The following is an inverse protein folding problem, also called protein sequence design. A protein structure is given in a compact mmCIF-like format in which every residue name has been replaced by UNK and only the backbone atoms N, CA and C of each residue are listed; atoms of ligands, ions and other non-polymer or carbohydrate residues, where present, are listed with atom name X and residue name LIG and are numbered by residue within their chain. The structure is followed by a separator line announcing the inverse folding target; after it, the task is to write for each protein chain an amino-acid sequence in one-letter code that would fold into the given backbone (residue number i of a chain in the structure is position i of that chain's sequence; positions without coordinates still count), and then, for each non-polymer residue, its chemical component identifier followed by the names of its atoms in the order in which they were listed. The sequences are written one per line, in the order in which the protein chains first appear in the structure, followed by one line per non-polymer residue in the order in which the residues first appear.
data_IF_208227668435
#
_entry.id   IF_208227668435
#
_cell.length_a   1.000
_cell.length_b   1.000
_cell.length_c   1.000
_cell.angle_alpha   90.00
_cell.angle_beta   90.00
_cell.angle_gamma   90.00
#
_symmetry.space_group_name_H-M   'P 1'
#
loop_
_entity.id
_entity.type
_entity.pdbx_description
1 polymer ?
#
# COMPACT_ATOMS: atom_id res chain seq x y z
N UNK A 1 18.97 7.10 -15.09
CA UNK A 1 18.51 5.91 -14.70
C UNK A 1 17.48 6.32 -13.68
N UNK A 2 16.44 5.18 -13.40
CA UNK A 2 15.86 5.74 -12.33
C UNK A 2 16.25 5.99 -10.83
N UNK A 3 16.02 6.47 -10.24
CA UNK A 3 16.43 6.73 -8.37
C UNK A 3 15.50 5.70 -8.02
N UNK A 4 15.68 5.07 -6.83
CA UNK A 4 14.76 4.26 -6.70
C UNK A 4 14.83 4.94 -4.95
N UNK A 5 13.38 4.86 -4.30
CA UNK A 5 13.41 5.01 -3.05
C UNK A 5 12.51 3.90 -2.53
N UNK A 6 13.55 3.43 -1.70
CA UNK A 6 13.02 1.96 -1.44
C UNK A 6 13.61 2.47 0.20
N UNK A 7 12.59 2.44 1.29
CA UNK A 7 12.65 2.65 2.20
C UNK A 7 12.40 1.30 3.27
N UNK A 8 12.22 0.00 2.69
CA UNK A 8 11.42 -0.91 2.95
C UNK A 8 12.73 -1.67 4.21
N UNK A 9 13.67 -1.13 4.15
CA UNK A 9 15.26 -1.50 4.90
C UNK A 9 15.85 -0.75 5.32
N UNK A 10 16.65 -0.44 6.53
CA UNK A 10 18.05 -0.07 7.00
C UNK A 10 18.74 0.98 5.83
N UNK A 11 19.67 -0.37 5.14
CA UNK A 11 20.14 -0.19 4.11
C UNK A 11 19.61 -0.03 3.13
N UNK A 12 18.07 -0.05 2.88
CA UNK A 12 17.67 0.52 1.70
C UNK A 12 17.22 1.89 1.68
N UNK A 13 17.15 2.80 2.64
CA UNK A 13 16.78 4.02 2.82
C UNK A 13 18.49 4.94 3.13
N UNK A 14 19.43 4.49 3.34
CA UNK A 14 20.81 5.06 3.64
C UNK A 14 20.95 4.42 2.11
N UNK A 15 21.26 3.53 1.06
CA UNK A 15 21.60 3.78 -0.22
C UNK A 15 20.41 5.37 -0.99
N UNK A 16 19.31 4.93 -0.52
CA UNK A 16 18.34 6.32 -0.88
C UNK A 16 19.01 7.40 -0.85
N UNK A 17 19.61 7.60 0.27
CA UNK A 17 19.95 9.04 0.76
C UNK A 17 21.17 9.39 0.14
N UNK A 18 21.95 8.12 0.26
CA UNK A 18 23.67 8.17 -0.35
C UNK A 18 23.15 8.71 -2.29
N UNK A 19 22.71 7.90 -3.04
CA UNK A 19 22.36 7.78 -4.47
C UNK A 19 21.40 9.34 -4.36
N UNK A 20 20.39 9.79 -3.74
CA UNK A 20 19.89 11.11 -3.59
C UNK A 20 20.54 11.98 -3.38
N UNK A 21 21.24 12.49 -2.63
CA UNK A 21 21.80 13.17 -2.24
C UNK A 21 23.12 13.58 -2.16
N UNK A 22 23.97 12.70 -2.39
CA UNK A 22 25.29 12.31 -2.55
C UNK A 22 26.12 12.28 -1.32
N UNK A 23 25.27 11.97 -0.03
CA UNK A 23 26.01 11.90 1.35
C UNK A 23 26.49 10.43 1.43
N UNK A 24 27.23 10.16 2.19
CA UNK A 24 28.19 8.98 2.79
C UNK A 24 27.31 8.26 3.97
N UNK A 25 26.69 6.86 3.84
CA UNK A 25 26.03 6.35 4.75
C UNK A 25 26.58 6.21 6.01
N UNK A 26 27.82 7.05 6.23
CA UNK A 26 28.41 7.22 7.90
C UNK A 26 28.47 8.30 8.63
N UNK A 27 28.21 9.48 7.37
CA UNK A 27 27.86 10.56 7.63
C UNK A 27 26.00 10.82 8.55
N UNK A 28 25.26 10.27 7.78
CA UNK A 28 23.78 10.02 8.17
C UNK A 28 23.83 8.92 9.32
N UNK A 29 24.55 7.95 9.65
CA UNK A 29 24.09 7.21 10.68
C UNK A 29 24.86 8.30 12.06
N UNK A 30 25.83 8.61 11.83
CA UNK A 30 26.70 9.70 12.73
C UNK A 30 25.43 11.04 13.21
N UNK A 31 25.00 11.63 12.09
CA UNK A 31 24.07 12.69 12.24
C UNK A 31 22.69 11.74 13.24
N UNK A 32 21.94 10.92 12.62
CA UNK A 32 21.20 10.22 13.41
C UNK A 32 21.14 9.97 14.67
N UNK A 33 22.44 9.07 14.97
CA UNK A 33 22.97 8.81 16.47
C UNK A 33 23.08 9.84 17.73
N UNK A 34 23.67 11.03 16.86
CA UNK A 34 23.68 12.97 17.56
C UNK A 34 21.95 12.91 18.12
N UNK A 35 21.50 12.90 17.83
CA UNK A 35 19.73 12.99 18.25
C UNK A 35 19.29 12.34 18.80
N UNK A 36 19.12 12.44 20.31
CA UNK A 36 18.19 10.90 20.77
C UNK A 36 16.52 11.49 20.77
N UNK A 37 15.87 11.95 20.38
CA UNK A 37 14.54 12.73 20.55
C UNK A 37 14.00 12.31 19.18
N UNK A 38 14.35 12.57 17.96
CA UNK A 38 13.60 12.48 16.70
C UNK A 38 14.43 13.03 15.55
N UNK A 39 14.06 12.72 14.38
CA UNK A 39 14.69 12.92 13.64
C UNK A 39 14.23 14.67 12.59
N UNK A 40 15.51 15.52 12.65
CA UNK A 40 14.86 17.07 12.58
C UNK A 40 15.38 16.80 11.02
N UNK A 41 14.40 16.92 9.72
CA UNK A 41 14.61 17.11 8.41
C UNK A 41 15.69 18.39 7.85
N UNK A 42 15.33 19.33 8.74
CA UNK A 42 15.65 20.43 8.25
C UNK A 42 16.74 21.02 8.91
N UNK A 43 17.44 20.72 10.38
CA UNK A 43 19.03 20.55 10.89
C UNK A 43 19.71 19.30 9.59
N UNK A 44 19.07 18.88 9.18
CA UNK A 44 19.83 17.94 8.43
C UNK A 44 20.43 18.29 6.90
N UNK A 45 19.02 19.68 6.31
CA UNK A 45 19.48 20.01 5.20
C UNK A 45 20.66 21.09 5.32
N UNK A 46 20.55 21.71 6.67
CA UNK A 46 20.84 22.81 6.94
C UNK A 46 22.37 22.52 7.13
N UNK A 47 22.70 21.14 8.07
CA UNK A 47 23.90 20.77 7.95
C UNK A 47 24.38 20.33 7.03
N UNK A 48 23.70 19.78 6.22
CA UNK A 48 24.66 19.00 4.68
C UNK A 48 24.40 19.55 3.99
N UNK A 49 23.63 21.29 3.93
CA UNK A 49 23.84 22.03 3.03
C UNK A 49 23.03 21.79 1.43
N UNK A 50 22.51 21.01 1.59
CA UNK A 50 20.96 20.33 0.81
C UNK A 50 20.68 21.79 -0.36
N UNK A 51 20.59 21.54 -1.28
CA UNK A 51 19.75 22.45 -2.29
C UNK A 51 18.60 21.56 -3.15
N UNK A 52 17.78 22.04 -2.52
CA UNK A 52 16.11 21.44 -2.70
C UNK A 52 15.68 21.09 -4.15
N UNK A 53 16.23 22.45 -4.99
CA UNK A 53 15.93 23.47 -5.98
C UNK A 53 16.88 22.53 -7.10
N UNK A 54 17.98 21.75 -6.75
CA UNK A 54 18.77 21.00 -7.72
C UNK A 54 18.19 19.35 -7.59
N UNK A 55 17.46 18.72 -6.88
CA UNK A 55 17.12 17.51 -6.32
C UNK A 55 16.26 17.48 -7.57
N UNK A 56 16.47 16.28 -8.18
CA UNK A 56 15.23 15.88 -9.23
C UNK A 56 14.42 14.86 -8.86
N UNK A 57 12.98 14.74 -8.88
CA UNK A 57 11.95 13.80 -8.60
C UNK A 57 11.33 13.18 -9.64
N UNK A 58 11.26 13.37 -10.61
CA UNK A 58 10.44 13.22 -12.16
C UNK A 58 10.77 11.64 -11.77
N UNK A 59 11.76 10.88 -12.00
CA UNK A 59 12.52 9.97 -12.47
C UNK A 59 12.89 8.45 -11.20
N UNK A 60 12.52 9.67 -10.01
CA UNK A 60 12.24 8.42 -8.73
C UNK A 60 10.69 7.24 -8.86
N UNK A 61 11.22 6.14 -8.68
CA UNK A 61 10.27 4.78 -8.68
C UNK A 61 10.47 4.85 -6.58
N UNK A 62 9.18 4.81 -6.84
CA UNK A 62 9.02 4.20 -5.01
C UNK A 62 9.07 2.40 -5.11
N UNK A 63 9.62 1.31 -3.93
CA UNK A 63 9.47 0.69 -3.32
C UNK A 63 8.06 0.44 -2.49
N UNK A 64 7.36 -0.20 -2.34
CA UNK A 64 6.53 -0.52 -1.86
C UNK A 64 6.03 -2.03 -1.34
N UNK A 65 5.41 -2.71 -0.41
CA UNK A 65 5.06 -4.18 -0.03
C UNK A 65 3.64 -4.01 0.44
N UNK A 66 3.23 -4.78 -0.81
CA UNK A 66 1.65 -4.90 -0.53
C UNK A 66 1.12 -6.29 0.20
N UNK A 67 0.47 -6.70 0.92
CA UNK A 67 0.27 -7.92 1.58
C UNK A 67 -1.18 -8.47 1.28
N UNK A 68 -0.76 -9.84 0.80
CA UNK A 68 -2.20 -10.43 -0.06
C UNK A 68 -1.73 -11.78 0.40
N UNK A 69 -3.38 -12.85 0.25
CA UNK A 69 -3.48 -14.14 0.26
C UNK A 69 -3.65 -14.92 -0.96
N UNK A 70 -3.82 -16.16 -1.43
CA UNK A 70 -3.76 -16.76 -2.54
C UNK A 70 -4.20 -18.09 -2.32
N UNK A 71 -5.20 -18.78 -3.29
CA UNK A 71 -4.64 -20.38 -3.30
C UNK A 71 -3.74 -20.75 -4.38
N UNK A 72 -3.09 -20.05 -4.89
CA UNK A 72 -2.45 -20.34 -5.99
C UNK A 72 -1.13 -20.27 -6.13
N UNK A 73 -0.42 -19.96 -5.27
CA UNK A 73 1.04 -19.90 -5.10
C UNK A 73 1.90 -18.57 -5.91
N UNK A 74 0.88 -17.62 -5.62
CA UNK A 74 0.49 -16.22 -6.99
C UNK A 74 0.66 -16.25 -7.92
N UNK A 75 0.29 -17.38 -8.70
CA UNK A 75 0.54 -17.87 -10.04
C UNK A 75 0.23 -16.68 -10.81
N UNK A 76 -1.34 -16.41 -10.51
CA UNK A 76 -2.43 -14.89 -11.14
C UNK A 76 -1.46 -13.28 -10.77
N UNK A 77 -1.00 -13.28 -10.01
CA UNK A 77 -0.44 -12.22 -9.53
C UNK A 77 1.26 -12.28 -10.76
N UNK A 78 1.91 -13.27 -10.72
CA UNK A 78 3.24 -13.23 -11.88
C UNK A 78 2.34 -12.87 -12.98
N UNK A 79 1.19 -13.74 -13.52
CA UNK A 79 1.03 -13.16 -14.67
C UNK A 79 0.16 -11.97 -15.01
N UNK A 80 -0.43 -11.48 -14.14
CA UNK A 80 -1.35 -10.15 -14.37
C UNK A 80 -1.10 -9.05 -13.58
N UNK A 81 0.00 -9.42 -12.83
CA UNK A 81 0.89 -8.22 -11.75
C UNK A 81 -0.15 -7.75 -10.35
N UNK A 82 0.06 -6.92 -9.88
CA UNK A 82 -0.70 -6.61 -8.96
C UNK A 82 -2.03 -6.10 -9.19
N UNK A 83 -3.19 -6.24 -9.11
CA UNK A 83 -4.67 -5.43 -9.49
C UNK A 83 -5.42 -4.64 -8.09
N UNK A 84 -6.36 -3.87 -9.21
CA UNK A 84 -6.99 -3.87 -8.35
C UNK A 84 -8.13 -3.99 -7.36
N UNK A 85 -8.87 -3.72 -6.30
CA UNK A 85 -9.90 -4.65 -6.41
C UNK A 85 -11.36 -5.04 -7.26
N UNK A 86 -11.59 -3.80 -7.61
CA UNK A 86 -12.77 -3.94 -9.11
C UNK A 86 -11.85 -4.79 -10.31
N UNK A 87 -10.39 -4.82 -10.53
CA UNK A 87 -9.95 -5.72 -11.93
C UNK A 87 -10.06 -7.34 -10.94
N UNK A 88 -9.72 -7.48 -9.71
CA UNK A 88 -9.54 -8.62 -8.76
C UNK A 88 -10.91 -9.40 -8.93
N UNK A 89 -12.17 -8.93 -8.50
CA UNK A 89 -13.19 -9.16 -8.32
C UNK A 89 -14.00 -8.99 -9.98
N UNK A 90 -13.28 -8.93 -11.05
CA UNK A 90 -13.83 -9.30 -12.21
C UNK A 90 -12.91 -10.01 -13.70
N UNK A 91 -11.73 -9.78 -13.25
CA UNK A 91 -10.60 -10.79 -14.02
C UNK A 91 -10.43 -12.07 -13.25
N UNK A 92 -9.90 -13.03 -14.24
CA UNK A 92 -10.20 -14.28 -13.57
C UNK A 92 -8.74 -14.45 -12.87
N UNK A 93 -9.01 -14.23 -11.57
CA UNK A 93 -8.27 -13.84 -10.36
C UNK A 93 -8.70 -15.36 -9.31
N UNK A 94 -7.67 -15.80 -7.86
CA UNK A 94 -8.33 -16.55 -7.18
C UNK A 94 -9.16 -15.96 -6.58
N UNK A 95 -9.86 -14.49 -6.22
CA UNK A 95 -10.81 -14.35 -5.40
C UNK A 95 -12.54 -13.89 -6.25
N UNK A 96 -12.23 -13.93 -7.74
CA UNK A 96 -12.82 -14.11 -7.98
C UNK A 96 -13.69 -15.45 -8.42
N UNK A 97 -12.69 -16.73 -8.66
CA UNK A 97 -12.85 -17.71 -8.65
C UNK A 97 -14.47 -18.02 -7.40
N UNK A 98 -13.05 -18.14 -6.17
CA UNK A 98 -13.82 -18.35 -4.92
C UNK A 98 -15.40 -17.76 -4.45
N UNK A 99 -15.49 -16.18 -4.54
CA UNK A 99 -16.98 -15.73 -4.69
C UNK A 99 -17.66 -16.52 -5.74
N UNK A 100 -16.90 -17.19 -6.80
CA UNK A 100 -18.26 -17.51 -7.64
C UNK A 100 -18.96 -18.63 -7.31
N UNK A 101 -17.62 -19.79 -5.90
CA UNK A 101 -18.73 -21.11 -5.65
C UNK A 101 -19.40 -20.69 -4.83
N UNK A 102 -19.59 -19.10 -4.00
CA UNK A 102 -20.90 -19.13 -3.33
C UNK A 102 -21.85 -18.07 -3.96
N UNK A 103 -21.56 -18.29 -5.31
CA UNK A 103 -22.88 -17.96 -6.73
C UNK A 103 -22.65 -16.26 -6.16
N UNK A 104 -21.46 -15.44 -5.50
CA UNK A 104 -21.26 -14.02 -5.14
C UNK A 104 -20.56 -14.09 -6.79
N UNK A 105 -21.11 -12.45 -7.46
CA UNK A 105 -20.52 -12.24 -8.98
C UNK A 105 -20.96 -10.11 -8.76
N UNK A 106 -19.70 -10.07 -9.39
CA UNK A 106 -19.91 -8.73 -9.34
C UNK A 106 -19.54 -7.87 -10.54
N UNK A 107 -20.61 -7.32 -11.01
CA UNK A 107 -20.87 -6.03 -12.28
C UNK A 107 -20.23 -4.60 -11.81
N UNK A 108 -18.78 -4.44 -11.94
CA UNK A 108 -18.44 -3.27 -11.82
C UNK A 108 -19.04 -1.59 -12.52
N UNK A 109 -19.52 -2.67 -13.61
CA UNK A 109 -19.56 -1.37 -14.55
C UNK A 109 -21.33 -0.78 -14.00
N UNK A 110 -21.88 -2.11 -13.72
CA UNK A 110 -23.32 -1.17 -14.57
C UNK A 110 -23.43 -1.16 -12.50
N UNK A 111 -22.34 -1.05 -11.51
CA UNK A 111 -23.19 -1.11 -9.79
C UNK A 111 -23.50 -2.01 -8.96
N UNK A 112 -23.74 -3.28 -9.56
CA UNK A 112 -24.29 -4.47 -9.56
C UNK A 112 -23.71 -5.37 -8.69
N UNK A 113 -23.95 -6.49 -7.42
CA UNK A 113 -23.26 -7.71 -7.09
C UNK A 113 -24.87 -8.54 -7.16
N UNK A 114 -24.70 -9.78 -7.31
CA UNK A 114 -25.50 -10.82 -7.19
C UNK A 114 -24.79 -11.88 -6.43
N UNK A 115 -26.40 -12.31 -6.04
CA UNK A 115 -25.80 -13.26 -4.67
C UNK A 115 -26.88 -14.64 -4.75
N UNK A 116 -26.59 -15.46 -5.55
CA UNK A 116 -27.57 -16.62 -5.44
C UNK A 116 -28.85 -15.87 -6.46
N UNK A 117 -28.41 -15.40 -7.60
CA UNK A 117 -29.32 -14.98 -8.23
C UNK A 117 -30.14 -14.03 -7.63
N UNK A 118 -30.40 -13.28 -6.49
CA UNK A 118 -30.55 -11.82 -6.26
C UNK A 118 -29.49 -10.71 -6.75
N UNK A 119 -29.99 -9.77 -6.71
CA UNK A 119 -29.44 -8.40 -7.28
C UNK A 119 -29.47 -7.53 -6.43
N UNK A 120 -28.68 -7.00 -6.12
CA UNK A 120 -28.31 -6.01 -4.99
C UNK A 120 -27.47 -4.09 -5.70
N UNK A 121 -27.68 -3.27 -5.51
CA UNK A 121 -26.93 -2.26 -5.94
C UNK A 121 -26.31 -2.24 -4.90
N UNK A 122 -24.86 -1.64 -5.43
CA UNK A 122 -23.73 -1.40 -4.40
C UNK A 122 -23.25 0.14 -4.91
N UNK A 123 -24.31 1.06 -4.98
CA UNK A 123 -23.78 2.13 -5.56
C UNK A 123 -22.62 2.99 -4.08
N UNK A 124 -22.02 3.61 -4.06
CA UNK A 124 -21.51 4.07 -2.81
C UNK A 124 -21.73 5.46 -3.16
N UNK A 125 -22.51 5.73 -2.20
CA UNK A 125 -22.76 7.76 -1.83
C UNK A 125 -22.10 8.24 -0.51
N UNK A 126 -21.20 8.98 -0.91
CA UNK A 126 -20.58 10.07 0.51
C UNK A 126 -21.97 10.68 1.24
N UNK A 127 -22.85 10.62 0.83
CA UNK A 127 -23.67 10.84 1.92
C UNK A 127 -24.70 10.04 3.20
N UNK A 128 -24.52 10.47 3.96
CA UNK A 128 -25.13 9.40 4.77
C UNK A 128 -26.79 9.84 5.11
N UNK A 129 -27.52 9.06 4.94
CA UNK A 129 -29.22 8.46 4.39
C UNK A 129 -29.51 7.34 5.75
N UNK A 130 -30.55 7.84 6.81
CA UNK A 130 -31.75 6.79 7.56
C UNK A 130 -31.77 5.84 7.04
N UNK A 131 -31.95 5.47 6.18
CA UNK A 131 -32.35 4.49 4.98
C UNK A 131 -31.46 3.17 4.64
N UNK A 132 -30.16 3.97 4.93
CA UNK A 132 -29.18 2.76 4.35
C UNK A 132 -28.67 1.45 4.54
N UNK A 133 -28.66 0.56 4.39
CA UNK A 133 -28.16 -0.58 4.65
C UNK A 133 -26.19 -0.16 5.11
N UNK A 134 -26.22 -0.35 6.35
CA UNK A 134 -24.53 0.24 6.44
C UNK A 134 -24.14 -1.18 5.99
N UNK A 135 -24.14 -2.22 6.03
CA UNK A 135 -23.35 -3.09 5.71
C UNK A 135 -23.23 -3.41 4.21
N UNK A 136 -24.16 -3.32 3.61
CA UNK A 136 -24.44 -3.32 2.26
C UNK A 136 -23.72 -1.95 1.46
N UNK A 137 -23.55 -0.47 2.12
CA UNK A 137 -22.71 0.54 2.19
C UNK A 137 -21.15 0.34 2.19
N UNK A 138 -21.10 -0.66 3.10
CA UNK A 138 -20.00 -0.99 3.60
C UNK A 138 -18.73 -1.66 2.05
N UNK A 139 -19.87 -2.88 2.07
CA UNK A 139 -19.42 -3.80 0.55
C UNK A 139 -19.41 -2.64 -0.59
N UNK A 140 -20.03 -1.48 -1.15
CA UNK A 140 -20.19 -0.45 -1.85
C UNK A 140 -19.21 0.79 -1.65
N UNK A 141 -18.52 0.57 -0.78
CA UNK A 141 -17.56 1.76 -0.10
C UNK A 141 -16.10 1.37 -0.63
N UNK A 142 -15.98 -0.46 0.28
CA UNK A 142 -15.09 -1.18 -0.38
C UNK A 142 -14.56 -0.98 -1.90
N UNK A 143 -15.51 -1.17 -2.62
CA UNK A 143 -15.27 -1.35 -4.64
C UNK A 143 -15.40 -0.11 -4.87
N UNK A 144 -15.60 0.95 -4.81
CA UNK A 144 -16.20 2.70 -5.17
C UNK A 144 -15.09 3.37 -5.08
N UNK A 145 -14.92 3.62 -3.15
CA UNK A 145 -14.12 4.19 -2.85
C UNK A 145 -12.46 3.80 -1.97
N UNK A 146 -12.72 2.08 -1.68
CA UNK A 146 -11.29 1.77 -0.76
C UNK A 146 -10.68 0.52 -1.83
N UNK A 147 -10.88 0.79 -3.05
CA UNK A 147 -10.11 -0.59 -4.53
C UNK A 147 -8.70 -0.43 -4.53
N UNK A 148 -8.00 0.59 -4.38
CA UNK A 148 -6.76 0.70 -4.82
C UNK A 148 -6.08 0.00 -3.88
N UNK A 149 -4.66 -0.49 -4.48
CA UNK A 149 -4.01 -1.07 -4.18
C UNK A 149 -3.37 -0.45 -2.88
N UNK A 150 -3.53 -0.74 -1.62
CA UNK A 150 -3.23 -0.41 -0.10
C UNK A 150 -1.80 -1.34 -0.09
N UNK A 151 -0.65 -0.60 0.71
CA UNK A 151 0.45 -1.32 1.17
C UNK A 151 1.59 -0.55 1.91
N UNK A 152 2.44 -0.68 1.96
CA UNK A 152 3.76 0.36 3.03
C UNK A 152 5.14 0.53 2.33
N UNK A 153 5.13 1.80 2.35
CA UNK A 153 6.97 2.05 2.38
C UNK A 153 7.87 1.09 3.37
N UNK A 154 7.17 1.24 4.44
CA UNK A 154 7.81 0.74 5.56
C UNK A 154 7.10 -0.36 6.50
N UNK A 155 7.59 -1.15 7.33
CA UNK A 155 6.97 -2.05 7.94
C UNK A 155 7.72 -3.07 8.92
N UNK A 156 7.58 -3.38 9.97
CA UNK A 156 8.20 -4.62 10.66
C UNK A 156 7.72 -5.72 10.24
N UNK A 157 6.62 -6.05 10.73
CA UNK A 157 5.93 -7.40 10.46
C UNK A 157 4.50 -7.09 9.95
N UNK A 158 4.57 -7.48 8.52
CA UNK A 158 3.30 -7.29 7.96
C UNK A 158 2.16 -7.80 8.27
N UNK A 159 1.79 -8.38 9.55
CA UNK A 159 0.96 -9.60 10.36
C UNK A 159 0.41 -8.82 11.36
N UNK A 160 1.49 -7.10 11.73
CA UNK A 160 1.13 -6.46 12.69
C UNK A 160 -0.02 -5.60 12.23
N UNK A 161 -0.12 -5.38 10.99
CA UNK A 161 -1.51 -4.61 10.31
C UNK A 161 -3.23 -5.19 10.83
N UNK A 162 -3.42 -4.48 11.51
CA UNK A 162 -5.01 -4.83 12.08
C UNK A 162 -6.04 -5.65 11.10
N UNK A 163 -5.86 -4.90 10.00
CA UNK A 163 -6.63 -5.22 8.97
C UNK A 163 -6.80 -7.02 8.77
N UNK A 164 -5.48 -7.59 9.31
CA UNK A 164 -5.83 -9.03 9.23
C UNK A 164 -5.74 -9.44 7.79
N UNK A 165 -5.26 -8.77 7.15
CA UNK A 165 -4.73 -8.82 5.29
C UNK A 165 -4.44 -10.17 5.01
N UNK A 166 -3.02 -10.37 5.79
CA UNK A 166 -2.58 -11.66 5.93
C UNK A 166 -3.59 -12.94 5.85
N UNK A 167 -4.39 -12.95 6.39
CA UNK A 167 -5.34 -13.92 6.63
C UNK A 167 -6.53 -14.13 5.43
N UNK A 168 -7.09 -12.74 5.48
CA UNK A 168 -7.95 -12.83 3.99
C UNK A 168 -8.10 -11.43 3.36
N UNK A 169 -8.40 -11.24 2.07
CA UNK A 169 -8.85 -9.87 1.59
C UNK A 169 -9.83 -9.16 2.61
N UNK A 170 -9.86 -7.91 2.34
CA UNK A 170 -10.92 -7.16 3.81
C UNK A 170 -12.25 -7.48 3.02
N UNK A 171 -12.32 -7.30 1.57
CA UNK A 171 -13.86 -7.75 0.73
C UNK A 171 -14.24 -8.63 1.56
N UNK A 172 -13.56 -9.69 1.74
CA UNK A 172 -14.19 -11.03 2.60
C UNK A 172 -15.06 -10.81 3.51
N UNK A 173 -14.64 -9.83 4.30
CA UNK A 173 -14.89 -9.24 5.48
C UNK A 173 -16.43 -8.42 5.28
N UNK A 174 -16.38 -7.61 4.81
CA UNK A 174 -17.35 -6.90 4.45
C UNK A 174 -18.81 -7.65 4.04
N UNK A 175 -18.61 -9.01 3.01
CA UNK A 175 -19.56 -10.12 2.78
C UNK A 175 -19.89 -10.71 3.64
N UNK A 176 -18.82 -10.67 4.69
CA UNK A 176 -19.50 -12.07 5.57
C UNK A 176 -20.61 -11.33 6.88
N UNK A 177 -19.73 -9.85 7.11
CA UNK A 177 -20.90 -8.98 7.68
C UNK A 177 -22.17 -8.71 7.21
N UNK A 178 -22.46 -8.67 5.46
CA UNK A 178 -23.47 -8.15 4.24
C UNK A 178 -24.15 -9.43 5.31
N UNK A 179 -23.54 -10.80 4.38
CA UNK A 179 -24.58 -11.93 3.81
C UNK A 179 -24.77 -13.00 5.73
N UNK A 180 -23.69 -12.34 7.48
CA UNK A 180 -23.51 -13.78 7.98
C UNK A 180 -23.14 -14.73 7.17
N UNK A 181 -21.79 -14.86 6.60
CA UNK A 181 -21.57 -15.88 6.32
C UNK A 181 -20.10 -15.74 6.65
N UNK A 182 -19.94 -16.60 8.08
CA UNK A 182 -18.53 -16.89 8.54
C UNK A 182 -17.52 -18.22 7.88
N UNK A 183 -18.07 -18.87 6.78
CA UNK A 183 -17.95 -19.72 5.81
C UNK A 183 -16.54 -19.05 4.50
N UNK A 184 -17.10 -17.89 3.97
CA UNK A 184 -16.67 -16.93 3.33
C UNK A 184 -15.06 -16.43 3.98
N UNK A 185 -15.12 -16.27 5.16
CA UNK A 185 -13.79 -15.87 5.81
C UNK A 185 -12.99 -17.51 6.20
N UNK A 186 -13.66 -18.41 6.53
CA UNK A 186 -13.18 -19.54 7.39
C UNK A 186 -12.23 -20.38 5.60
N UNK A 187 -12.62 -20.26 5.24
CA UNK A 187 -12.69 -21.28 3.90
C UNK A 187 -11.48 -20.47 3.38
N UNK A 188 -11.34 -19.51 3.20
CA UNK A 188 -10.27 -18.75 2.49
C UNK A 188 -9.41 -18.78 3.25
N UNK A 189 -8.91 -19.04 4.47
CA UNK A 189 -7.78 -18.88 5.68
C UNK A 189 -7.57 -20.29 5.27
N UNK A 190 -7.98 -21.34 5.23
CA UNK A 190 -7.78 -22.63 5.12
C UNK A 190 -7.29 -23.10 3.79
N UNK A 191 -7.44 -22.56 2.57
CA UNK A 191 -6.89 -22.99 1.69
C UNK A 191 -6.17 -22.19 1.04
N UNK A 192 -6.02 -20.38 1.73
CA UNK A 192 -5.08 -19.80 1.29
C UNK A 192 -3.87 -19.55 1.65
N UNK A 193 -2.56 -19.20 1.26
CA UNK A 193 -1.58 -19.06 1.76
C UNK A 193 -0.93 -17.20 1.67
N UNK A 194 -0.33 -16.63 2.86
CA UNK A 194 -0.89 -15.00 2.89
C UNK A 194 1.47 -14.82 2.06
N UNK A 195 1.41 -13.94 1.80
CA UNK A 195 2.35 -13.11 1.00
C UNK A 195 2.56 -11.76 0.69
N UNK A 196 3.81 -11.28 1.15
CA UNK A 196 4.31 -9.89 0.75
C UNK A 196 4.93 -10.02 -0.79
N UNK A 197 4.15 -8.85 -1.47
CA UNK A 197 4.68 -9.05 -2.90
C UNK A 197 4.92 -7.15 -2.85
N UNK A 198 6.54 -7.00 -2.94
CA UNK A 198 7.51 -6.48 -3.38
C UNK A 198 7.62 -5.76 -4.49
N UNK A 199 6.95 -4.66 -4.78
CA UNK A 199 6.75 -3.96 -5.87
C UNK A 199 7.47 -2.98 -6.41
N UNK A 200 7.85 -1.86 -7.07
CA UNK A 200 8.42 -0.57 -7.82
C UNK A 200 7.04 0.01 -8.61
N UNK A 201 6.83 1.27 -8.31
CA UNK A 201 6.12 2.48 -9.04
C UNK A 201 6.62 3.78 -9.13
N UNK A 202 6.53 4.52 -10.23
CA UNK A 202 6.30 6.20 -10.07
C UNK A 202 6.20 6.65 -9.08
N UNK A 203 6.32 7.81 -8.61
CA UNK A 203 5.65 8.64 -7.22
C UNK A 203 4.53 8.99 -7.84
N UNK A 204 4.60 9.10 -8.74
CA UNK A 204 3.00 9.38 -9.29
C UNK A 204 1.96 8.95 -9.38
N UNK A 205 2.10 7.14 -9.46
CA UNK A 205 1.04 6.49 -9.41
C UNK A 205 0.36 6.14 -7.79
N UNK A 206 1.24 6.58 -7.29
CA UNK A 206 0.56 7.12 -5.50
C UNK A 206 -0.70 8.06 -4.79
N UNK A 207 -1.28 7.98 -4.18
CA UNK A 207 -2.19 9.24 -4.18
C UNK A 207 -1.86 10.27 -3.14
N UNK A 208 -2.08 11.26 -3.71
CA UNK A 208 -1.58 12.59 -2.35
C UNK A 208 -1.31 11.68 -1.16
N UNK A 209 -2.12 11.46 -0.73
CA UNK A 209 -2.27 11.09 1.05
C UNK A 209 -0.97 10.46 1.64
N UNK A 210 -0.50 9.28 0.54
CA UNK A 210 0.70 8.62 0.81
C UNK A 210 2.35 9.57 0.56
N UNK A 211 2.11 10.83 0.92
CA UNK A 211 3.02 11.97 1.22
C UNK A 211 2.82 13.15 1.55
N UNK A 212 1.36 13.34 1.65
CA UNK A 212 0.94 14.76 2.43
C UNK A 212 -0.22 14.17 3.13
N UNK A 213 -0.10 15.37 4.16
CA UNK A 213 -1.04 15.12 5.40
C UNK A 213 -2.58 15.36 4.52
N UNK A 214 -2.96 17.00 4.02
CA UNK A 214 -3.61 17.30 3.22
C UNK A 214 -3.90 17.79 2.24
N UNK A 215 -5.22 17.85 1.35
CA UNK A 215 -5.33 17.93 -0.27
C UNK A 215 -4.60 19.62 -0.73
N UNK A 216 -4.24 20.23 -0.09
CA UNK A 216 -4.40 21.52 -0.37
C UNK A 216 -2.71 21.68 -0.76
N UNK A 217 -2.02 21.07 0.09
CA UNK A 217 -0.71 21.25 0.67
C UNK A 217 -0.23 20.25 -0.58
N UNK A 218 -0.66 19.18 -1.16
CA UNK A 218 -0.54 18.46 -2.47
C UNK A 218 -0.71 19.62 -3.93
N UNK A 219 -1.62 20.45 -3.67
CA UNK A 219 -2.16 21.57 -4.74
C UNK A 219 -1.02 22.44 -4.48
N UNK A 220 -1.01 23.06 -3.54
CA UNK A 220 -0.18 24.08 -3.78
C UNK A 220 1.48 23.92 -3.71
N UNK A 221 2.27 22.71 -3.37
CA UNK A 221 3.48 22.11 -3.80
C UNK A 221 3.57 21.28 -4.77
N UNK A 222 2.50 21.35 -5.83
CA UNK A 222 2.46 20.69 -7.06
C UNK A 222 3.20 21.11 -8.24
N UNK A 223 3.86 22.37 -7.97
CA UNK A 223 5.01 22.68 -9.17
C UNK A 223 5.82 22.03 -9.05
N UNK A 224 6.65 22.44 -7.48
CA UNK A 224 8.09 22.52 -7.38
C UNK A 224 8.39 21.40 -6.63
N UNK A 225 7.49 20.85 -6.15
CA UNK A 225 8.14 19.50 -5.10
C UNK A 225 8.16 19.63 -4.34
N UNK A 226 8.79 20.58 -3.32
CA UNK A 226 9.86 20.58 -2.56
C UNK A 226 9.18 20.18 -1.22
N UNK A 227 8.04 20.30 -0.78
CA UNK A 227 7.45 19.29 0.12
C UNK A 227 7.65 18.04 0.49
N UNK A 228 7.73 17.49 -0.75
CA UNK A 228 8.00 16.02 -1.37
C UNK A 228 9.03 15.75 -1.51
N UNK A 229 10.27 16.72 -1.86
CA UNK A 229 11.44 16.07 -1.49
C UNK A 229 11.68 16.30 -0.52
N UNK A 230 11.76 16.81 0.88
CA UNK A 230 11.51 17.19 2.23
C UNK A 230 10.81 15.71 3.01
N UNK A 231 9.74 15.65 2.20
CA UNK A 231 9.19 14.11 2.89
C UNK A 231 9.80 13.11 2.62
N UNK A 232 10.68 12.95 1.05
CA UNK A 232 11.42 11.74 0.91
C UNK A 232 12.98 11.18 2.08
N UNK A 233 13.46 12.81 1.95
CA UNK A 233 14.54 13.00 3.03
C UNK A 233 14.48 12.44 4.38
N UNK A 234 13.25 13.21 4.87
CA UNK A 234 12.55 13.10 6.12
C UNK A 234 11.95 11.16 6.30
N UNK A 235 11.44 10.75 5.46
CA UNK A 235 10.90 9.47 5.82
C UNK A 235 12.37 8.30 5.58
N UNK A 236 13.16 8.47 5.37
CA UNK A 236 14.64 7.92 4.85
C UNK A 236 15.15 7.98 6.08
N UNK A 237 15.46 8.38 6.47
CA UNK A 237 16.34 9.52 7.60
C UNK A 237 15.43 8.49 8.88
N UNK A 238 13.94 8.93 8.90
CA UNK A 238 13.47 8.63 10.27
C UNK A 238 13.05 6.56 10.12
N UNK A 239 13.44 5.93 9.12
CA UNK A 239 13.50 5.03 9.07
C UNK A 239 14.63 4.09 10.01
N UNK A 240 15.91 5.16 9.22
CA UNK A 240 17.38 5.04 9.91
C UNK A 240 17.49 5.09 11.17
N UNK A 241 16.62 6.08 11.98
CA UNK A 241 16.81 6.68 13.08
C UNK A 241 16.34 5.68 14.32
N UNK A 242 14.67 4.84 13.49
CA UNK A 242 14.03 3.99 14.11
C UNK A 242 14.83 2.96 14.49
N UNK A 243 15.53 2.33 13.60
CA UNK A 243 16.50 1.54 13.31
C UNK A 243 17.67 1.63 14.37
N UNK A 244 17.80 2.98 14.08
CA UNK A 244 19.44 2.79 15.11
C UNK A 244 18.80 2.42 16.82
N UNK A 245 17.70 3.89 17.04
CA UNK A 245 17.96 3.59 18.27
C UNK A 245 16.62 2.61 19.25
N UNK A 246 15.86 2.12 18.21
CA UNK A 246 14.88 1.71 18.69
C UNK A 246 15.02 -0.15 17.89
N UNK A 247 15.79 -0.54 16.97
CA UNK A 247 15.79 -1.60 16.39
C UNK A 247 14.39 -2.05 15.86
N UNK A 248 13.68 -0.82 15.24
CA UNK A 248 12.31 -1.45 14.73
C UNK A 248 11.80 -0.71 13.50
N UNK A 249 11.34 -0.88 12.29
CA UNK A 249 11.00 -0.52 10.86
C UNK A 249 9.71 0.30 11.70
N UNK A 250 9.54 1.40 11.07
CA UNK A 250 8.58 2.30 11.27
C UNK A 250 7.45 2.50 10.30
N UNK A 251 5.89 2.17 10.87
CA UNK A 251 5.17 1.65 9.95
C UNK A 251 4.69 2.90 8.99
N UNK A 252 5.07 2.78 7.64
CA UNK A 252 4.71 3.80 6.79
C UNK A 252 3.96 3.22 6.29
N UNK A 253 2.86 3.96 5.57
CA UNK A 253 1.54 3.49 4.31
C UNK A 253 2.14 4.05 3.27
N UNK A 254 1.66 3.01 1.95
CA UNK A 254 1.52 3.27 0.80
C UNK A 254 0.43 3.55 0.06
N UNK A 255 -0.34 4.32 -0.78
CA UNK A 255 -1.49 4.67 -1.36
C UNK A 255 -1.33 4.46 -2.61
N UNK A 256 -1.58 3.49 -3.26
CA UNK A 256 -1.87 3.36 -5.01
C UNK A 256 -2.82 4.73 -5.46
N UNK A 257 -2.72 5.39 -6.87
CA UNK A 257 -4.42 5.74 -7.15
C UNK A 257 -5.05 4.83 -7.63
N UNK A 258 -6.72 5.25 -7.75
CA UNK A 258 -7.42 3.47 -7.80
C UNK A 258 -7.48 3.39 -8.83
N UNK A 259 -6.84 3.66 -9.80
CA UNK A 259 -6.85 3.29 -11.66
C UNK A 259 -5.58 2.29 -11.88
N UNK A 260 -4.58 2.48 -10.49
CA UNK A 260 -3.25 1.95 -11.04
C UNK A 260 -3.05 0.76 -10.73
N UNK A 261 -2.26 -0.13 -11.72
CA UNK A 261 -2.47 -1.45 -11.25
C UNK A 261 -0.91 -1.80 -11.90
N UNK A 262 -0.19 -2.70 -11.19
CA UNK A 262 1.04 -2.77 -10.92
C UNK A 262 1.55 -4.56 -12.14
N UNK A 263 2.21 -4.00 -12.98
CA UNK A 263 2.74 -4.83 -14.04
C UNK A 263 3.52 -5.95 -13.58
N UNK A 264 4.02 -7.02 -14.28
CA UNK A 264 4.78 -7.99 -13.60
C UNK A 264 6.00 -7.63 -13.60
N UNK A 265 6.78 -6.79 -14.32
CA UNK A 265 7.91 -6.24 -14.20
C UNK A 265 8.48 -5.56 -13.48
N UNK A 266 7.42 -4.95 -13.00
CA UNK A 266 7.56 -4.01 -11.24
C UNK A 266 7.63 -4.75 -10.20
N UNK A 267 7.60 -6.02 -10.39
CA UNK A 267 7.38 -7.02 -9.40
C UNK A 267 8.62 -7.44 -9.10
N UNK A 268 9.77 -7.01 -7.35
CA UNK A 268 10.19 -6.92 -6.83
C UNK A 268 10.41 -8.41 -6.36
N UNK A 269 9.91 -9.07 -5.95
CA UNK A 269 9.66 -9.95 -4.93
C UNK A 269 8.27 -10.70 -4.48
N UNK A 270 8.38 -11.91 -4.29
CA UNK A 270 7.19 -12.57 -3.53
C UNK A 270 7.58 -13.42 -2.64
N UNK A 271 7.49 -13.01 -1.06
CA UNK A 271 7.56 -13.30 0.05
C UNK A 271 6.62 -13.88 0.99
N UNK A 272 6.19 -15.65 0.93
CA UNK A 272 5.93 -16.64 1.52
C UNK A 272 5.76 -15.66 3.09
N UNK A 273 4.43 -15.18 3.60
CA UNK A 273 4.75 -15.03 5.22
C UNK A 273 4.81 -16.57 5.90
N UNK A 274 5.50 -17.18 6.66
CA UNK A 274 5.28 -17.85 7.42
C UNK A 274 3.77 -17.97 8.35
N UNK A 275 3.17 -19.21 8.08
CA UNK A 275 2.04 -19.08 9.09
C UNK A 275 2.51 -20.18 10.09
N UNK A 276 2.84 -18.83 11.31
CA UNK A 276 3.26 -19.62 12.37
C UNK A 276 1.78 -20.44 12.53
N UNK A 277 2.02 -21.79 13.06
CA UNK A 277 0.78 -22.05 13.47
C UNK A 277 0.71 -22.16 15.44
#
# INVERSE_FOLDING_TARGET
MSLIFNITSFEGSLNFLKDYLEIDPKSVIEYVKSDDNDVDVDDFIDIFKISLDKLEHENIEAVALHVTSNDDDCKSIKNTGLLNLQQALTMNTPIKKYLGEFQIEFDVSNKIMWVKGNQFDITYSSSWSDDKDEKLDSVARKVYFDHQINGFFSIQDAKDYGGRVHERPEILHNLKELFKADVLEDRWKQICKPYVIKYKAPLDYFTYYSFYSEKHEYEEDYAEKTALKVWLINKALYVVWNMAHKRMMPKIFAYMKPEVSIIPKNLLGIIPLDVSN
#
